data_IF_903660102953
#
_entry.id   IF_903660102953
#
_cell.length_a   1.000
_cell.length_b   1.000
_cell.length_c   1.000
_cell.angle_alpha   90.00
_cell.angle_beta   90.00
_cell.angle_gamma   90.00
#
_symmetry.space_group_name_H-M   'P 1'
#
loop_
_entity.id
_entity.type
_entity.pdbx_description
1 polymer ?
#
# COMPACT_ATOMS: atom_id res chain seq x y z
N UNK A 1 12.98 12.08 1.88
CA UNK A 1 11.38 12.18 1.92
C UNK A 1 11.30 12.96 2.96
N UNK A 2 10.37 13.77 3.31
CA UNK A 2 9.67 14.39 4.28
C UNK A 2 8.93 13.65 4.93
N UNK A 3 8.52 13.78 6.30
CA UNK A 3 7.45 13.09 6.94
C UNK A 3 6.10 13.48 6.49
N UNK A 4 5.44 14.67 5.62
CA UNK A 4 4.34 14.85 5.38
C UNK A 4 3.85 13.83 4.23
N UNK A 5 5.20 14.10 3.20
CA UNK A 5 5.16 13.61 1.86
C UNK A 5 4.85 11.76 2.34
N UNK A 6 5.34 11.41 3.26
CA UNK A 6 5.15 10.25 3.21
C UNK A 6 3.49 9.72 3.80
N UNK A 7 3.01 10.49 5.02
CA UNK A 7 1.36 10.59 5.47
C UNK A 7 0.51 10.86 4.37
N UNK A 8 1.01 12.16 3.26
CA UNK A 8 0.03 12.35 2.83
C UNK A 8 0.29 10.75 1.30
N UNK A 9 1.09 10.25 1.06
CA UNK A 9 1.08 9.14 0.26
C UNK A 9 0.41 8.21 0.57
N UNK A 10 1.11 8.17 1.88
CA UNK A 10 0.46 6.43 2.70
C UNK A 10 -1.20 6.68 2.85
N UNK A 11 -1.82 7.75 3.36
CA UNK A 11 -3.60 8.25 3.37
C UNK A 11 -3.92 8.06 1.89
N UNK A 12 -3.60 8.63 0.41
CA UNK A 12 -4.23 8.66 -0.81
C UNK A 12 -4.24 7.26 -0.50
N UNK A 13 -2.74 6.48 -0.79
CA UNK A 13 -2.78 5.18 -1.37
C UNK A 13 -3.63 4.42 -0.41
N UNK A 14 -3.85 4.70 1.26
CA UNK A 14 -5.04 3.73 1.75
C UNK A 14 -6.31 3.55 1.53
N UNK A 15 -6.82 4.81 0.60
CA UNK A 15 -8.12 5.14 0.64
C UNK A 15 -8.23 3.92 -0.52
N UNK A 16 -7.65 4.00 -1.59
CA UNK A 16 -7.71 3.63 -2.94
C UNK A 16 -7.56 1.77 -2.46
N UNK A 17 -6.90 1.26 -2.16
CA UNK A 17 -6.70 -0.13 -1.16
C UNK A 17 -7.62 -0.59 -0.15
N UNK A 18 -7.71 0.44 0.74
CA UNK A 18 -9.02 0.28 1.56
C UNK A 18 -10.36 -0.21 0.94
N UNK A 19 -10.61 0.97 0.36
CA UNK A 19 -11.64 0.36 -0.50
C UNK A 19 -12.01 -0.41 -1.70
N UNK A 20 -10.78 -0.51 -2.29
CA UNK A 20 -10.77 -2.07 -3.10
C UNK A 20 -10.99 -3.07 -2.13
N UNK A 21 -10.13 -3.26 -1.38
CA UNK A 21 -10.12 -4.59 -0.58
C UNK A 21 -11.75 -4.88 0.13
N UNK A 22 -12.49 -3.40 0.82
CA UNK A 22 -13.90 -3.68 1.54
C UNK A 22 -14.69 -3.86 0.27
N UNK A 23 -14.27 -3.58 -0.70
CA UNK A 23 -15.38 -3.91 -2.24
C UNK A 23 -15.30 -5.35 -2.46
N UNK A 24 -14.06 -5.65 -2.37
CA UNK A 24 -13.62 -7.16 -3.67
C UNK A 24 -13.63 -8.17 -2.47
N UNK A 25 -13.47 -8.20 -1.40
CA UNK A 25 -13.08 -9.09 -0.35
C UNK A 25 -14.76 -9.61 -0.32
N UNK A 26 -15.93 -9.48 0.16
CA UNK A 26 -17.26 -9.99 0.25
C UNK A 26 -17.31 -10.34 -1.37
N UNK A 27 -16.75 -10.39 -2.58
CA UNK A 27 -17.28 -10.26 -3.50
C UNK A 27 -16.25 -11.67 -3.82
N UNK A 28 -15.46 -12.01 -3.53
CA UNK A 28 -14.27 -13.31 -3.52
C UNK A 28 -15.07 -14.13 -2.63
N UNK A 29 -15.26 -13.78 -1.48
CA UNK A 29 -15.68 -14.78 -0.69
C UNK A 29 -17.10 -15.13 -0.47
N UNK A 30 -17.79 -14.70 -2.13
CA UNK A 30 -19.27 -15.03 -2.40
C UNK A 30 -20.75 -14.22 -1.34
N UNK A 31 -19.78 -13.49 -0.86
CA UNK A 31 -21.25 -12.78 0.23
C UNK A 31 -21.43 -11.18 -0.59
N UNK A 32 -22.81 -10.86 0.22
CA UNK A 32 -23.48 -9.86 -0.18
C UNK A 32 -22.45 -8.60 0.10
N UNK A 33 -22.03 -7.32 -1.05
CA UNK A 33 -21.76 -6.18 -0.16
C UNK A 33 -22.68 -5.50 0.49
N UNK A 34 -22.02 -5.36 1.40
CA UNK A 34 -23.28 -4.48 2.61
C UNK A 34 -22.51 -3.00 2.30
N UNK A 35 -23.36 -2.13 2.19
CA UNK A 35 -22.78 -0.31 2.14
C UNK A 35 -22.54 -0.13 3.22
N UNK A 36 -22.33 -0.59 4.84
CA UNK A 36 -22.93 -0.43 6.05
C UNK A 36 -20.93 -1.27 6.37
N UNK A 37 -20.96 -2.26 6.01
CA UNK A 37 -19.79 -2.86 5.71
C UNK A 37 -18.17 -2.43 4.79
N UNK A 38 -18.76 -1.74 3.76
CA UNK A 38 -18.14 -1.12 2.96
C UNK A 38 -17.38 -0.04 3.40
N UNK A 39 -18.02 1.41 4.32
CA UNK A 39 -17.88 1.96 4.42
C UNK A 39 -17.05 1.93 5.38
N UNK A 40 -17.38 0.99 6.66
CA UNK A 40 -16.67 0.74 7.71
C UNK A 40 -15.16 0.09 7.95
N UNK A 41 -15.22 -0.69 6.76
CA UNK A 41 -14.07 -1.16 6.27
C UNK A 41 -13.01 -0.16 5.70
N UNK A 42 -13.74 0.63 4.65
CA UNK A 42 -12.98 1.82 4.39
C UNK A 42 -12.15 2.85 5.43
N UNK A 43 -13.16 3.02 5.53
CA UNK A 43 -12.68 4.19 7.09
C UNK A 43 -11.73 3.51 7.98
N UNK A 44 -11.76 2.20 8.44
CA UNK A 44 -10.35 1.76 9.42
C UNK A 44 -9.33 1.55 8.47
N UNK A 45 -9.81 1.04 7.37
CA UNK A 45 -8.48 0.95 6.22
C UNK A 45 -7.75 1.74 6.06
N UNK A 46 -8.03 3.19 6.02
CA UNK A 46 -7.99 4.06 5.43
C UNK A 46 -6.90 4.33 7.17
N UNK A 47 -7.38 4.74 8.28
CA UNK A 47 -7.15 4.97 9.05
C UNK A 47 -5.62 4.18 9.47
N UNK A 48 -5.46 2.80 9.69
CA UNK A 48 -4.27 1.75 10.00
C UNK A 48 -3.74 1.71 8.77
N UNK A 49 -3.94 2.08 7.53
CA UNK A 49 -3.04 1.82 6.13
C UNK A 49 -1.81 3.24 6.61
N UNK A 50 -2.99 5.01 6.83
CA UNK A 50 -2.35 5.66 6.83
C UNK A 50 -0.97 5.79 8.23
N UNK A 51 -1.37 5.03 9.67
CA UNK A 51 -0.45 4.44 10.45
C UNK A 51 0.67 3.41 9.92
N UNK A 52 0.38 2.64 9.11
CA UNK A 52 1.37 1.81 8.90
C UNK A 52 2.44 2.68 8.05
N UNK A 53 1.96 3.47 7.63
CA UNK A 53 2.75 4.42 6.30
C UNK A 53 3.59 4.99 6.89
N UNK A 54 2.84 5.97 8.14
CA UNK A 54 3.53 6.71 9.12
C UNK A 54 4.64 5.87 9.63
N UNK A 55 4.35 5.04 10.40
CA UNK A 55 5.28 4.19 11.67
C UNK A 55 6.21 3.56 11.28
N UNK A 56 6.17 2.80 9.49
CA UNK A 56 6.38 2.02 8.87
C UNK A 56 7.50 2.66 7.87
N UNK A 57 8.58 2.78 7.44
CA UNK A 57 9.87 3.33 6.36
C UNK A 57 8.88 2.67 4.92
N UNK A 58 7.80 1.97 4.53
CA UNK A 58 7.09 0.75 3.66
C UNK A 58 7.91 1.36 2.41
N UNK A 59 7.36 2.54 1.74
CA UNK A 59 8.15 3.28 0.93
C UNK A 59 9.78 3.76 0.61
N UNK A 60 10.78 3.66 1.23
CA UNK A 60 12.14 3.25 0.84
C UNK A 60 12.40 1.54 1.04
N UNK A 61 12.14 1.27 1.97
CA UNK A 61 12.20 -0.56 1.92
C UNK A 61 11.62 -0.89 0.38
N UNK A 62 10.59 -0.81 0.06
CA UNK A 62 10.13 -1.06 -1.50
C UNK A 62 11.01 -0.59 -2.72
N UNK A 63 11.44 0.54 -2.36
CA UNK A 63 12.47 1.27 -3.60
C UNK A 63 13.94 -0.02 -3.12
N UNK A 64 14.41 0.09 -2.23
CA UNK A 64 15.64 -1.02 -2.00
C UNK A 64 15.68 -2.36 -1.98
N UNK A 65 14.22 -2.71 -2.08
CA UNK A 65 14.18 -4.18 -2.84
C UNK A 65 14.36 -4.11 -4.33
N UNK A 66 13.09 -3.42 -4.68
CA UNK A 66 13.97 -3.38 -6.11
C UNK A 66 14.84 -3.14 -7.04
N UNK A 67 15.46 -2.46 -6.62
CA UNK A 67 17.51 -2.17 -6.30
C UNK A 67 17.33 -3.57 -6.02
N UNK A 68 17.67 -4.45 -4.98
CA UNK A 68 18.24 -4.92 -4.47
C UNK A 68 18.18 -6.52 -5.64
N UNK A 69 16.54 -6.71 -6.39
CA UNK A 69 16.17 -7.64 -7.71
C UNK A 69 16.85 -7.00 -9.01
N UNK A 70 17.64 -5.79 -9.10
CA UNK A 70 18.47 -5.67 -9.94
C UNK A 70 17.74 -4.92 -10.89
N UNK A 71 16.50 -3.73 -10.41
CA UNK A 71 15.53 -3.66 -11.14
C UNK A 71 16.92 -1.64 -11.84
N UNK A 72 16.40 -1.60 -12.71
CA UNK A 72 17.22 -0.08 -12.70
C UNK A 72 16.30 1.11 -12.00
N UNK A 73 16.78 2.05 -11.50
CA UNK A 73 15.49 2.98 -10.47
C UNK A 73 15.19 4.27 -12.52
N UNK A 74 14.16 4.00 -11.72
CA UNK A 74 13.26 4.62 -12.82
C UNK A 74 12.77 3.91 -14.09
N UNK A 75 13.29 2.73 -14.48
CA UNK A 75 12.82 1.62 -15.04
C UNK A 75 11.35 1.20 -14.80
N UNK A 76 10.70 0.71 -15.87
CA UNK A 76 9.23 0.00 -15.79
C UNK A 76 9.45 -1.00 -14.70
N UNK A 77 10.25 -1.67 -14.87
CA UNK A 77 10.58 -3.29 -14.04
C UNK A 77 10.76 -2.35 -12.37
N UNK A 78 11.42 -1.65 -12.45
CA UNK A 78 11.15 -1.09 -10.63
C UNK A 78 10.37 -0.18 -10.35
N UNK A 79 9.37 0.17 -11.12
CA UNK A 79 8.23 0.51 -10.44
C UNK A 79 7.55 -0.71 -10.18
N UNK A 80 6.97 -1.84 -11.28
CA UNK A 80 6.70 -2.83 -10.87
C UNK A 80 6.96 -3.76 -9.60
N UNK A 81 8.27 -3.83 -9.27
CA UNK A 81 9.06 -4.67 -8.41
C UNK A 81 8.41 -3.62 -7.35
N UNK A 82 8.74 -2.59 -7.05
CA UNK A 82 8.65 -1.81 -5.85
C UNK A 82 6.93 -1.95 -5.15
N UNK A 83 6.02 -1.88 -6.31
CA UNK A 83 4.55 -1.85 -6.05
C UNK A 83 4.55 -3.53 -5.43
N UNK A 84 5.24 -4.44 -5.57
CA UNK A 84 4.64 -6.15 -5.48
C UNK A 84 4.76 -5.56 -3.88
N UNK A 85 6.34 -5.23 -3.69
CA UNK A 85 6.56 -5.35 -1.93
C UNK A 85 5.50 -4.39 -1.20
N UNK A 86 5.79 -3.17 -1.60
CA UNK A 86 4.76 -2.03 -1.12
C UNK A 86 3.00 -2.98 -0.94
N UNK A 87 2.45 -2.88 -2.23
CA UNK A 87 1.21 -4.04 -1.76
C UNK A 87 1.30 -5.18 -0.99
N UNK A 88 2.73 -5.73 -1.20
CA UNK A 88 2.21 -6.99 -0.29
C UNK A 88 1.90 -6.49 1.23
N UNK A 89 3.08 -6.19 1.92
CA UNK A 89 3.10 -5.50 2.91
C UNK A 89 1.88 -4.71 3.47
N UNK A 90 1.29 -3.95 2.96
CA UNK A 90 -0.32 -3.00 2.99
C UNK A 90 -1.20 -4.33 2.86
N UNK A 91 -0.88 -4.93 1.54
CA UNK A 91 -2.43 -6.11 1.51
C UNK A 91 -2.66 -6.89 3.00
N UNK A 92 -1.60 -7.41 3.41
CA UNK A 92 -0.93 -8.28 4.68
C UNK A 92 -1.65 -7.59 6.07
N UNK A 93 -1.04 -6.59 6.03
CA UNK A 93 -1.72 -5.78 7.25
C UNK A 93 -2.94 -4.86 7.07
N UNK A 94 -3.33 -4.92 6.00
CA UNK A 94 -4.48 -4.88 5.71
C UNK A 94 -5.81 -5.63 6.05
N UNK A 95 -5.49 -6.71 5.16
CA UNK A 95 -6.56 -8.08 5.74
C UNK A 95 -6.06 -8.71 6.98
N UNK A 96 -5.16 -8.54 7.80
CA UNK A 96 -5.67 -9.03 9.01
C UNK A 96 -5.82 -8.44 10.29
N UNK A 97 -5.95 -7.19 9.56
CA UNK A 97 -6.56 -6.31 10.74
C UNK A 97 -7.90 -5.97 10.76
N UNK A 98 -8.28 -6.00 9.28
CA UNK A 98 -9.86 -5.50 8.81
C UNK A 98 -10.53 -7.23 9.40
N UNK A 99 -9.80 -7.87 9.03
CA UNK A 99 -10.65 -9.66 9.15
C UNK A 99 -10.46 -9.85 10.40
N UNK A 100 -9.69 -9.68 11.04
CA UNK A 100 -9.88 -9.60 12.98
C UNK A 100 -10.42 -8.69 13.39
N UNK A 101 -10.97 -7.72 13.30
CA UNK A 101 -11.91 -6.63 13.28
C UNK A 101 -13.40 -7.05 13.35
N UNK A 102 -13.21 -7.83 11.63
CA UNK A 102 -15.13 -8.04 11.43
C UNK A 102 -15.36 -9.68 11.59
N UNK A 103 -14.39 -10.59 11.50
CA UNK A 103 -14.53 -12.03 11.89
C UNK A 103 -13.84 -12.37 13.74
N UNK A 104 -13.57 -11.45 13.96
CA UNK A 104 -12.63 -12.23 15.08
C UNK A 104 -11.57 -13.10 14.79
N UNK A 105 -10.48 -13.24 16.34
CA UNK A 105 -9.68 -14.41 15.62
C UNK A 105 -10.15 -16.09 16.47
N UNK A 106 -10.51 -17.27 15.68
CA UNK A 106 -11.09 -18.03 15.46
C UNK A 106 -10.15 -19.16 15.28
N UNK A 107 -10.58 -20.52 15.04
CA UNK A 107 -9.72 -21.35 14.60
C UNK A 107 -9.78 -21.43 13.33
N UNK A 108 -10.53 -21.48 12.64
CA UNK A 108 -11.04 -21.13 11.14
C UNK A 108 -10.24 -19.87 10.35
N UNK A 109 -9.66 -18.88 11.22
CA UNK A 109 -9.48 -17.18 10.72
C UNK A 109 -8.39 -17.75 9.64
N UNK A 110 -7.63 -18.62 10.00
CA UNK A 110 -6.72 -18.38 8.98
C UNK A 110 -6.71 -18.81 7.63
N UNK A 111 -7.47 -20.08 7.59
CA UNK A 111 -8.31 -20.37 6.50
C UNK A 111 -9.11 -19.65 5.88
N UNK A 112 -9.89 -18.91 6.60
CA UNK A 112 -11.02 -18.06 6.17
C UNK A 112 -9.94 -16.67 5.50
N UNK A 113 -9.01 -16.53 5.93
CA UNK A 113 -7.54 -15.16 5.59
C UNK A 113 -6.87 -15.60 4.45
N UNK A 114 -6.59 -16.75 4.45
CA UNK A 114 -5.61 -17.12 3.20
C UNK A 114 -6.26 -17.70 1.91
N UNK A 115 -7.58 -18.30 2.15
CA UNK A 115 -8.53 -18.76 1.15
C UNK A 115 -8.87 -17.42 0.12
N UNK A 116 -9.00 -16.22 0.20
CA UNK A 116 -9.28 -15.55 -0.76
C UNK A 116 -7.76 -14.45 -1.00
N UNK A 117 -6.75 -14.88 -0.30
CA UNK A 117 -5.76 -13.69 -0.24
C UNK A 117 -4.69 -14.12 -1.68
N UNK A 118 -4.82 -14.88 -2.32
CA UNK A 118 -4.34 -14.86 -3.58
C UNK A 118 -4.95 -13.49 -4.54
N UNK A 119 -5.84 -14.17 -4.86
CA UNK A 119 -7.08 -13.21 -5.54
C UNK A 119 -6.93 -11.76 -5.35
N UNK A 120 -6.88 -11.44 -4.18
CA UNK A 120 -7.83 -10.21 -3.57
C UNK A 120 -5.97 -9.08 -3.52
N UNK A 121 -5.05 -10.16 -3.32
CA UNK A 121 -3.83 -9.91 -3.50
C UNK A 121 -3.77 -9.14 -4.83
N UNK A 122 -4.03 -9.86 -6.12
CA UNK A 122 -3.55 -9.16 -7.40
C UNK A 122 -4.66 -8.46 -7.90
N UNK A 123 -5.87 -8.52 -7.32
CA UNK A 123 -6.24 -7.15 -7.53
C UNK A 123 -6.03 -5.62 -6.63
N UNK A 124 -5.50 -6.10 -5.78
CA UNK A 124 -4.73 -5.30 -4.86
C UNK A 124 -3.74 -4.14 -5.75
N UNK A 125 -2.70 -5.20 -6.36
CA UNK A 125 -1.70 -5.15 -6.73
C UNK A 125 -2.01 -4.27 -8.23
N UNK A 126 -3.00 -4.66 -8.87
CA UNK A 126 -3.45 -4.24 -9.95
C UNK A 126 -3.85 -2.89 -10.12
N UNK A 127 -4.99 -2.42 -8.84
CA UNK A 127 -5.10 -1.16 -8.52
C UNK A 127 -3.70 -0.22 -8.32
N UNK A 128 -2.83 -0.67 -7.45
CA UNK A 128 -2.11 -0.16 -6.68
C UNK A 128 -0.77 0.70 -8.11
N UNK A 129 -0.68 -0.13 -9.04
CA UNK A 129 0.36 0.27 -10.03
C UNK A 129 -0.57 1.30 -10.50
N UNK A 130 -1.60 1.23 -10.59
CA UNK A 130 -2.27 2.55 -11.66
C UNK A 130 -2.82 3.20 -10.78
N UNK A 131 -2.72 3.28 -9.26
CA UNK A 131 -3.05 4.80 -8.76
C UNK A 131 -1.71 5.48 -8.20
N UNK A 132 -0.90 4.43 -8.01
CA UNK A 132 0.66 4.94 -7.13
C UNK A 132 1.17 6.51 -7.93
N UNK A 133 1.29 6.44 -9.32
CA UNK A 133 1.45 7.74 -10.30
C UNK A 133 0.57 9.05 -9.65
N UNK A 134 -0.98 8.28 -9.82
CA UNK A 134 -1.65 9.88 -9.34
C UNK A 134 -1.44 10.26 -7.87
N UNK A 135 -1.85 8.87 -7.03
CA UNK A 135 -0.88 9.03 -5.81
C UNK A 135 0.19 10.13 -5.01
N UNK A 136 1.57 9.53 -6.15
CA UNK A 136 2.78 10.36 -6.05
C UNK A 136 2.26 12.00 -6.66
N UNK A 137 1.69 12.06 -7.56
CA UNK A 137 1.24 13.28 -7.94
C UNK A 137 0.80 13.98 -7.16
N UNK A 138 -0.39 14.11 -6.33
CA UNK A 138 -1.75 14.66 -5.43
C UNK A 138 -0.70 14.96 -4.70
N UNK A 139 0.24 13.76 -3.63
CA UNK A 139 1.12 14.62 -2.80
C UNK A 139 1.93 15.12 -2.63
N UNK A 140 2.67 15.03 -4.06
CA UNK A 140 3.36 16.42 -4.36
C UNK A 140 2.97 17.75 -4.17
N UNK A 141 1.55 17.85 -4.63
CA UNK A 141 0.67 18.92 -4.84
C UNK A 141 0.53 19.26 -3.46
N UNK A 142 0.18 18.23 -3.18
CA UNK A 142 -0.05 19.09 -1.21
C UNK A 142 1.28 19.20 -0.52
N UNK A 143 2.06 19.08 -0.37
CA UNK A 143 3.31 18.74 0.46
C UNK A 143 4.04 19.88 -0.23
N UNK A 144 3.51 20.20 -1.57
CA UNK A 144 4.84 21.57 -2.65
C UNK A 144 5.70 20.83 -2.13
N UNK A 145 6.44 19.79 -2.50
CA UNK A 145 7.19 18.99 -2.59
C UNK A 145 8.03 18.35 -4.30
N UNK A 146 8.65 19.25 -5.08
CA UNK A 146 9.12 18.66 -6.00
C UNK A 146 8.94 16.68 -6.31
N UNK A 147 8.58 16.67 -7.44
CA UNK A 147 8.93 15.12 -8.17
C UNK A 147 10.38 15.15 -8.40
N UNK A 148 11.17 14.35 -7.67
CA UNK A 148 12.85 13.60 -8.27
C UNK A 148 11.95 12.58 -9.14
N UNK A 149 11.36 12.61 -10.06
CA UNK A 149 11.22 11.46 -11.41
C UNK A 149 12.38 11.27 -11.95
N UNK A 150 13.54 10.03 -10.82
CA UNK A 150 14.32 9.17 -10.95
C UNK A 150 16.30 10.52 -11.29
N UNK A 151 16.07 11.36 -10.35
CA UNK A 151 17.31 11.94 -9.94
C UNK A 151 17.79 11.04 -9.19
N UNK A 152 18.71 10.55 -9.21
CA UNK A 152 19.77 9.79 -8.19
C UNK A 152 19.27 9.87 -7.07
N UNK A 153 19.64 9.49 -5.75
CA UNK A 153 20.18 9.05 -4.33
C UNK A 153 21.40 10.18 -4.04
N UNK A 154 21.74 11.39 -4.23
CA UNK A 154 22.42 12.04 -4.10
C UNK A 154 23.43 11.12 -3.40
N UNK A 155 24.84 10.61 -3.57
CA UNK A 155 25.52 9.96 -2.71
C UNK A 155 25.35 11.10 -1.46
N UNK A 156 25.76 10.18 -0.03
CA UNK A 156 25.80 10.68 0.93
C UNK A 156 27.22 11.91 0.69
N UNK A 157 26.99 12.96 0.71
CA UNK A 157 28.15 14.19 1.36
C UNK A 157 29.28 13.51 1.97
N UNK A 158 30.33 13.37 1.51
CA UNK A 158 31.52 13.26 2.17
C UNK A 158 31.69 14.23 2.93
N UNK A 159 31.05 14.32 3.67
CA UNK A 159 31.69 15.13 5.13
C UNK A 159 33.35 15.35 5.63
N UNK A 160 33.91 16.33 5.19
CA UNK A 160 34.94 16.38 4.66
C UNK A 160 36.00 15.62 5.69
N UNK A 161 37.20 15.14 5.64
CA UNK A 161 38.40 15.69 5.93
C UNK A 161 39.61 14.98 4.77
#
# INVERSE_FOLDING_TARGET
MSLAFRVAMGFLMSVFLAFTMSLFSPIVAGAAVEPMGLLMGTLSGIVIGTVVMAALPVIPLSMKFAVSCGAKEGSLSWFLLKDVLLCTIMYLILSLCLNAMVSGIDASFVNRWLAPAPLLWIICYVVAIQVEPLCMFLSCKITRTQLSFGAPEAAPEAEGR
#
